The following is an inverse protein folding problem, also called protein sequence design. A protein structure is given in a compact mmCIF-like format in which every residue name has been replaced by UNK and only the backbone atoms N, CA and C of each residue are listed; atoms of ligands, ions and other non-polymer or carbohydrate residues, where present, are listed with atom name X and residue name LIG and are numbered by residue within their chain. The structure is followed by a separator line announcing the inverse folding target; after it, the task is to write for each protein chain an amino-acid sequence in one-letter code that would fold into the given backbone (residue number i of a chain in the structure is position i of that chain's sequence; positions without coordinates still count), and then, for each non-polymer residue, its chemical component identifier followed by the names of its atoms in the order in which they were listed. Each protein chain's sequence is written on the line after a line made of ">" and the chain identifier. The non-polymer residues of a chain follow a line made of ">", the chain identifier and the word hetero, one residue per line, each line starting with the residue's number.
data_IF_370565842613
#
_entry.id   IF_370565842613
#
_cell.length_a   1.000
_cell.length_b   1.000
_cell.length_c   1.000
_cell.angle_alpha   90.00
_cell.angle_beta   90.00
_cell.angle_gamma   90.00
#
_symmetry.space_group_name_H-M   'P 1'
#
loop_
_entity.id
_entity.type
_entity.pdbx_description
1 polymer ?
#
# COMPACT_ATOMS: atom_id res chain seq x y z
N UNK A 1 -1.09 -28.17 -3.76
CA UNK A 1 -1.04 -29.05 -5.11
C UNK A 1 0.22 -29.32 -5.44
N UNK A 2 0.69 -30.88 -5.17
CA UNK A 2 2.30 -31.17 -5.31
C UNK A 2 2.35 -31.68 -6.68
N UNK A 3 3.52 -31.62 -7.29
CA UNK A 3 3.80 -31.59 -8.55
C UNK A 3 5.72 -32.01 -8.74
N UNK A 4 6.26 -32.72 -9.68
CA UNK A 4 7.85 -32.98 -9.79
C UNK A 4 8.12 -31.83 -9.62
N UNK A 5 9.68 -31.88 -9.35
CA UNK A 5 9.93 -30.69 -9.68
C UNK A 5 10.54 -30.24 -10.92
N UNK A 6 10.35 -28.68 -11.04
CA UNK A 6 10.33 -28.39 -12.21
C UNK A 6 11.65 -28.09 -13.14
N UNK A 7 11.57 -28.65 -14.59
CA UNK A 7 13.17 -28.91 -15.27
C UNK A 7 13.75 -27.62 -15.33
N UNK A 8 14.82 -27.45 -15.76
CA UNK A 8 15.80 -26.15 -15.40
C UNK A 8 15.33 -25.63 -17.27
N UNK A 9 14.72 -26.48 -18.09
CA UNK A 9 14.17 -25.46 -19.22
C UNK A 9 12.45 -24.82 -19.03
N UNK A 10 12.24 -25.23 -17.69
CA UNK A 10 10.99 -24.54 -17.35
C UNK A 10 10.77 -22.77 -17.58
N UNK A 11 9.52 -22.48 -17.96
CA UNK A 11 9.59 -21.43 -18.17
C UNK A 11 8.42 -20.44 -17.03
N UNK A 12 8.30 -21.33 -15.81
CA UNK A 12 7.38 -20.69 -15.07
C UNK A 12 8.46 -20.55 -13.44
N UNK A 13 10.07 -21.66 -13.53
CA UNK A 13 10.54 -21.50 -12.86
C UNK A 13 11.60 -20.31 -12.96
N UNK A 14 11.87 -19.50 -11.74
CA UNK A 14 12.79 -18.06 -11.41
C UNK A 14 12.25 -17.05 -12.78
N UNK A 15 11.11 -17.38 -12.48
CA UNK A 15 10.21 -16.21 -13.60
C UNK A 15 10.45 -14.58 -12.94
N UNK A 16 9.88 -14.81 -11.65
CA UNK A 16 9.70 -13.81 -10.94
C UNK A 16 10.81 -13.94 -10.04
N UNK A 17 11.94 -13.44 -10.20
CA UNK A 17 13.13 -13.80 -10.01
C UNK A 17 13.44 -12.71 -8.72
N UNK A 18 13.12 -11.30 -9.23
CA UNK A 18 13.33 -10.38 -8.47
C UNK A 18 12.55 -10.04 -7.31
N UNK A 19 11.45 -11.33 -7.09
CA UNK A 19 10.90 -10.78 -5.78
C UNK A 19 10.62 -12.12 -5.29
N UNK A 20 11.84 -13.52 -5.77
CA UNK A 20 11.65 -14.84 -4.85
C UNK A 20 12.43 -14.95 -4.00
N UNK A 21 11.84 -15.43 -2.91
CA UNK A 21 12.63 -16.01 -1.78
C UNK A 21 13.62 -16.88 -1.71
N UNK A 22 14.99 -16.83 -1.52
CA UNK A 22 15.61 -18.16 -1.61
C UNK A 22 15.35 -18.00 -0.47
N UNK A 23 15.49 -19.62 0.21
CA UNK A 23 15.28 -20.21 1.31
C UNK A 23 16.56 -21.41 1.34
N UNK A 24 17.80 -21.23 1.80
CA UNK A 24 18.69 -21.48 1.54
C UNK A 24 19.26 -21.76 2.82
N UNK A 25 19.67 -22.75 4.11
CA UNK A 25 20.40 -22.30 5.33
C UNK A 25 21.88 -21.96 5.31
N UNK A 26 22.18 -22.46 4.80
CA UNK A 26 23.90 -22.20 4.19
C UNK A 26 24.22 -20.82 3.63
N UNK A 27 24.79 -19.64 4.22
CA UNK A 27 24.59 -18.72 4.09
C UNK A 27 26.02 -17.99 2.95
N UNK A 28 26.86 -19.03 3.34
CA UNK A 28 27.63 -18.80 2.12
C UNK A 28 27.34 -19.53 0.61
N UNK A 29 26.37 -20.42 0.52
CA UNK A 29 25.64 -20.74 -0.74
C UNK A 29 24.81 -19.85 -0.87
N UNK A 30 23.82 -19.33 -0.62
CA UNK A 30 22.47 -18.83 -0.39
C UNK A 30 22.97 -17.32 -0.93
N UNK A 31 23.99 -16.81 -0.84
CA UNK A 31 24.62 -15.75 -1.01
C UNK A 31 25.61 -15.84 -2.55
N UNK A 32 25.99 -16.99 -2.68
CA UNK A 32 26.16 -17.83 -3.96
C UNK A 32 25.14 -17.51 -4.93
N UNK A 33 24.29 -17.97 -4.82
CA UNK A 33 22.77 -17.98 -5.50
C UNK A 33 21.98 -16.81 -5.72
N UNK A 34 22.16 -15.88 -4.45
CA UNK A 34 21.63 -14.31 -4.89
C UNK A 34 22.48 -13.90 -5.78
N UNK A 35 23.92 -13.51 -5.38
CA UNK A 35 24.94 -12.84 -6.56
C UNK A 35 24.29 -13.59 -7.57
N UNK A 36 23.98 -14.98 -8.52
CA UNK A 36 24.20 -15.55 -9.75
C UNK A 36 22.64 -14.59 -10.13
N UNK A 37 21.60 -15.03 -9.02
CA UNK A 37 20.24 -14.45 -9.55
C UNK A 37 20.56 -13.21 -9.95
N UNK A 38 21.03 -12.23 -9.24
CA UNK A 38 21.04 -10.62 -9.55
C UNK A 38 21.97 -10.32 -10.95
N UNK A 39 23.08 -11.48 -11.43
CA UNK A 39 23.78 -11.28 -12.70
C UNK A 39 22.86 -11.58 -13.76
N UNK A 40 21.84 -12.41 -13.72
CA UNK A 40 20.55 -12.92 -14.50
C UNK A 40 19.54 -12.50 -14.92
N UNK A 41 19.22 -11.36 -13.78
CA UNK A 41 18.19 -10.14 -13.47
C UNK A 41 18.99 -8.83 -14.60
N UNK A 42 20.29 -8.58 -14.07
CA UNK A 42 21.06 -7.19 -15.08
C UNK A 42 20.65 -7.95 -16.42
N UNK A 43 20.98 -9.19 -16.53
CA UNK A 43 21.34 -9.52 -17.89
C UNK A 43 19.73 -9.35 -18.83
N UNK A 44 18.83 -10.30 -17.98
CA UNK A 44 17.53 -9.81 -18.36
C UNK A 44 16.84 -8.20 -18.85
N UNK A 45 17.28 -7.68 -18.18
CA UNK A 45 16.98 -6.26 -18.41
C UNK A 45 17.82 -5.73 -19.51
N UNK A 46 18.53 -5.81 -20.02
CA UNK A 46 19.74 -5.58 -21.12
C UNK A 46 18.56 -6.26 -22.52
N UNK A 47 17.91 -5.34 -23.19
CA UNK A 47 17.73 -5.54 -24.70
C UNK A 47 19.03 -6.52 -25.58
N UNK A 48 20.06 -5.95 -25.06
CA UNK A 48 21.12 -6.86 -26.06
C UNK A 48 21.72 -7.90 -26.29
N UNK A 49 21.07 -8.37 -24.78
CA UNK A 49 21.68 -9.64 -24.36
C UNK A 49 20.99 -11.06 -24.31
N UNK A 50 21.39 -11.45 -25.32
CA UNK A 50 20.81 -12.98 -26.08
C UNK A 50 20.63 -13.60 -24.87
N UNK A 51 21.80 -14.42 -24.15
CA UNK A 51 22.31 -15.00 -23.45
C UNK A 51 22.11 -14.37 -22.04
N UNK A 52 21.13 -14.98 -21.11
CA UNK A 52 21.23 -14.56 -19.64
C UNK A 52 22.11 -15.31 -18.34
N UNK A 53 21.76 -16.49 -19.05
CA UNK A 53 22.64 -17.44 -17.96
C UNK A 53 21.57 -18.41 -16.77
N UNK A 54 20.41 -18.03 -17.30
CA UNK A 54 19.15 -18.29 -16.66
C UNK A 54 18.90 -19.63 -16.57
N UNK A 55 19.37 -20.35 -17.89
CA UNK A 55 18.81 -22.08 -17.92
C UNK A 55 20.24 -22.79 -17.18
N UNK A 56 21.48 -22.36 -16.65
CA UNK A 56 22.61 -23.06 -16.06
C UNK A 56 22.21 -22.93 -14.40
N UNK A 57 21.79 -21.22 -14.11
CA UNK A 57 21.53 -21.35 -12.74
C UNK A 57 20.32 -22.20 -12.26
N UNK A 58 19.42 -22.58 -13.27
CA UNK A 58 18.42 -22.96 -12.45
C UNK A 58 18.44 -24.41 -12.73
N UNK A 59 19.99 -24.81 -13.31
CA UNK A 59 20.15 -26.21 -13.28
C UNK A 59 21.15 -26.45 -11.93
N UNK A 60 21.73 -25.41 -11.86
CA UNK A 60 23.10 -25.24 -10.47
C UNK A 60 22.12 -25.39 -9.27
N UNK A 61 21.01 -24.61 -9.15
CA UNK A 61 19.96 -24.18 -8.03
C UNK A 61 19.12 -25.74 -7.81
N UNK A 62 18.94 -26.50 -8.63
CA UNK A 62 18.24 -27.71 -8.87
C UNK A 62 19.33 -28.73 -8.19
N UNK A 63 20.34 -29.11 -9.03
CA UNK A 63 21.37 -29.90 -8.51
C UNK A 63 21.71 -29.75 -7.31
N UNK A 64 21.96 -28.57 -6.62
CA UNK A 64 22.30 -28.05 -5.13
C UNK A 64 21.25 -28.77 -4.78
N UNK A 65 20.09 -28.41 -4.23
CA UNK A 65 18.64 -28.91 -3.98
C UNK A 65 18.45 -30.45 -3.90
N UNK A 66 18.78 -31.20 -5.34
CA UNK A 66 18.76 -32.62 -5.00
C UNK A 66 19.67 -32.89 -4.72
N UNK A 67 21.11 -32.78 -4.56
CA UNK A 67 22.13 -33.26 -3.80
C UNK A 67 21.61 -33.28 -2.13
N UNK A 68 20.76 -32.44 -1.66
CA UNK A 68 20.54 -32.37 -0.21
C UNK A 68 19.18 -33.46 0.07
N UNK A 69 18.25 -33.77 -0.99
CA UNK A 69 17.22 -34.56 -1.11
C UNK A 69 16.30 -34.60 -2.21
N UNK A 70 14.70 -35.19 -2.35
CA UNK A 70 13.82 -35.05 -2.86
C UNK A 70 13.51 -34.06 -3.38
N UNK A 71 13.69 -33.42 -4.81
CA UNK A 71 13.21 -31.95 -5.27
C UNK A 71 11.51 -32.00 -5.86
N UNK A 72 10.73 -31.03 -4.78
CA UNK A 72 9.53 -31.29 -5.77
C UNK A 72 8.60 -29.77 -6.26
N UNK A 73 7.77 -29.38 -6.66
CA UNK A 73 7.37 -28.08 -6.81
C UNK A 73 6.11 -28.14 -6.12
N UNK A 74 5.44 -27.28 -4.81
CA UNK A 74 4.06 -27.00 -4.32
C UNK A 74 3.80 -25.72 -5.01
N UNK A 75 2.27 -25.69 -5.69
CA UNK A 75 1.55 -24.16 -5.81
C UNK A 75 0.52 -24.73 -4.32
N UNK A 76 0.53 -23.45 -4.30
CA UNK A 76 -0.65 -22.61 -3.37
C UNK A 76 -1.15 -21.82 -3.62
N UNK A 77 -2.76 -22.06 -4.19
CA UNK A 77 -2.99 -20.33 -4.89
C UNK A 77 -3.22 -19.30 -3.49
N UNK A 78 -3.48 -18.23 -4.27
CA UNK A 78 -3.35 -16.99 -3.14
C UNK A 78 -4.33 -16.52 -3.86
N UNK A 79 -5.75 -16.13 -4.79
CA UNK A 79 -6.41 -15.65 -5.25
C UNK A 79 -7.12 -14.16 -4.75
N UNK A 80 -6.68 -13.77 -3.70
CA UNK A 80 -7.11 -12.47 -2.92
C UNK A 80 -5.89 -11.77 -2.89
N UNK A 81 -4.90 -12.14 -2.78
CA UNK A 81 -3.47 -11.45 -2.44
C UNK A 81 -3.46 -10.08 -2.94
N UNK A 82 -3.32 -9.40 -2.43
CA UNK A 82 -2.96 -7.70 -2.52
C UNK A 82 -1.86 -7.41 -3.64
N UNK A 83 -2.56 -6.51 -4.35
CA UNK A 83 -1.57 -5.70 -5.43
C UNK A 83 -0.76 -4.93 -4.87
N UNK A 84 -0.75 -4.68 -3.58
CA UNK A 84 0.12 -3.42 -3.14
C UNK A 84 1.44 -4.01 -2.17
N UNK A 85 2.27 -3.44 -2.73
CA UNK A 85 4.09 -4.06 -2.53
C UNK A 85 4.50 -3.92 -1.13
N UNK A 86 4.23 -3.40 -0.36
CA UNK A 86 4.12 -3.22 1.16
C UNK A 86 3.56 -4.17 1.79
N UNK A 87 2.76 -4.65 1.28
CA UNK A 87 1.49 -5.87 1.82
C UNK A 87 2.26 -6.91 1.29
N UNK A 88 2.68 -7.20 0.06
CA UNK A 88 3.36 -8.34 -0.54
C UNK A 88 5.05 -8.66 0.46
N UNK A 89 5.61 -7.09 0.37
CA UNK A 89 6.59 -7.39 1.53
C UNK A 89 6.43 -7.70 2.79
N UNK A 90 5.77 -7.58 3.46
CA UNK A 90 5.21 -8.22 4.93
C UNK A 90 5.01 -9.60 4.82
N UNK A 91 3.80 -10.22 3.50
CA UNK A 91 3.42 -11.29 3.64
C UNK A 91 5.03 -12.52 3.34
N UNK A 92 5.88 -11.79 2.04
CA UNK A 92 7.37 -12.65 2.10
C UNK A 92 8.18 -12.54 3.01
N UNK A 93 7.99 -11.50 4.08
CA UNK A 93 9.38 -11.59 4.72
C UNK A 93 8.30 -12.44 6.16
N UNK A 94 7.42 -12.56 6.16
CA UNK A 94 6.47 -13.71 7.24
C UNK A 94 6.76 -15.29 6.96
N UNK A 95 6.49 -15.35 5.54
CA UNK A 95 6.77 -16.80 4.88
C UNK A 95 8.11 -17.07 4.74
N UNK A 96 9.16 -16.07 4.90
CA UNK A 96 10.33 -16.49 4.98
C UNK A 96 10.31 -16.87 6.68
N UNK A 97 10.22 -16.15 7.26
CA UNK A 97 10.62 -16.62 8.77
C UNK A 97 10.28 -18.08 9.09
N UNK A 98 8.76 -18.40 8.82
CA UNK A 98 8.17 -19.47 8.67
C UNK A 98 8.81 -20.65 8.21
N UNK A 99 8.89 -20.11 6.74
CA UNK A 99 9.96 -21.08 6.65
C UNK A 99 11.14 -21.49 6.65
N UNK A 100 11.74 -20.86 7.42
CA UNK A 100 13.23 -20.98 8.04
C UNK A 100 13.14 -21.55 9.19
N UNK A 101 12.07 -21.55 9.75
CA UNK A 101 12.22 -21.58 11.29
C UNK A 101 11.84 -23.40 11.16
N UNK A 102 10.94 -23.93 10.14
CA UNK A 102 11.04 -25.29 9.89
C UNK A 102 12.15 -25.60 8.97
N UNK A 103 12.64 -25.24 8.74
CA UNK A 103 14.52 -25.51 8.20
C UNK A 103 14.08 -26.22 6.57
N UNK A 104 12.86 -25.18 6.09
CA UNK A 104 12.61 -25.44 4.93
C UNK A 104 13.83 -25.23 3.57
N UNK A 105 13.88 -25.88 2.50
CA UNK A 105 15.52 -25.24 2.02
C UNK A 105 14.27 -25.25 0.70
N UNK A 106 14.64 -23.93 -0.46
CA UNK A 106 14.31 -24.13 -1.70
C UNK A 106 13.96 -22.50 -2.36
N UNK A 107 12.86 -22.55 -3.19
CA UNK A 107 13.07 -21.03 -3.60
C UNK A 107 11.39 -20.63 -3.74
N UNK A 108 10.82 -19.63 -3.12
CA UNK A 108 9.76 -19.34 -2.77
C UNK A 108 8.93 -17.98 -3.98
N UNK A 109 8.16 -18.27 -5.02
CA UNK A 109 7.76 -16.73 -6.03
C UNK A 109 6.36 -16.84 -5.92
N UNK A 110 5.90 -15.64 -6.07
CA UNK A 110 4.48 -15.50 -6.17
C UNK A 110 4.08 -15.07 -7.56
N UNK A 111 3.38 -15.78 -8.19
CA UNK A 111 2.91 -16.22 -9.67
C UNK A 111 1.76 -15.16 -9.53
N UNK A 112 1.20 -13.85 -10.27
CA UNK A 112 -0.20 -13.53 -10.96
C UNK A 112 -1.09 -14.32 -11.42
N UNK A 113 -0.37 -14.81 -13.10
CA UNK A 113 -0.94 -15.47 -13.66
C UNK A 113 0.15 -16.12 -14.59
N UNK A 114 0.01 -18.12 -14.79
CA UNK A 114 0.95 -18.40 -15.32
C UNK A 114 0.09 -19.15 -16.26
N UNK A 115 0.63 -20.34 -17.30
CA UNK A 115 0.20 -20.80 -18.50
C UNK A 115 -0.77 -22.13 -17.67
N UNK A 116 -0.20 -22.50 -16.70
CA UNK A 116 -0.35 -24.01 -15.65
C UNK A 116 -1.96 -23.64 -14.75
N UNK A 117 -1.50 -22.46 -13.93
CA UNK A 117 -2.41 -22.22 -13.23
C UNK A 117 -3.20 -21.02 -13.24
N UNK A 118 -3.28 -20.21 -13.99
CA UNK A 118 -4.06 -18.92 -15.04
C UNK A 118 -4.57 -18.27 -13.43
N UNK A 119 -3.73 -18.19 -12.39
CA UNK A 119 -4.66 -17.30 -11.17
C UNK A 119 -3.26 -17.24 -10.36
N UNK A 120 -3.56 -16.10 -9.20
CA UNK A 120 -2.68 -15.89 -8.62
C UNK A 120 -2.12 -17.13 -7.67
N UNK A 121 -0.60 -17.34 -7.25
CA UNK A 121 -0.56 -18.33 -6.86
C UNK A 121 1.30 -18.41 -6.19
N UNK A 122 1.65 -19.19 -5.25
CA UNK A 122 2.91 -19.36 -4.97
C UNK A 122 2.97 -20.39 -5.66
N UNK A 123 4.35 -20.49 -5.96
CA UNK A 123 4.84 -21.45 -6.27
C UNK A 123 6.44 -21.78 -5.78
N UNK A 124 6.55 -23.25 -5.14
CA UNK A 124 7.55 -23.19 -4.03
C UNK A 124 8.14 -24.56 -4.78
N UNK A 125 9.70 -24.14 -4.85
CA UNK A 125 10.45 -25.61 -5.60
C UNK A 125 11.65 -25.66 -4.64
N UNK A 126 11.69 -27.00 -4.39
CA UNK A 126 12.31 -27.22 -3.28
C UNK A 126 12.23 -28.70 -2.53
N UNK A 127 13.03 -28.57 -0.97
CA UNK A 127 12.73 -30.10 -0.32
C UNK A 127 11.52 -29.60 0.93
N UNK A 128 10.76 -31.25 0.84
CA UNK A 128 10.27 -30.89 2.07
C UNK A 128 8.75 -29.99 1.43
N UNK A 129 8.75 -30.16 0.39
CA UNK A 129 7.29 -29.09 -0.43
C UNK A 129 5.92 -29.69 0.32
N UNK A 130 5.46 -30.99 0.60
CA UNK A 130 4.12 -31.14 1.52
C UNK A 130 4.31 -30.29 2.74
N UNK A 131 5.20 -29.84 3.13
CA UNK A 131 5.32 -29.56 4.61
C UNK A 131 5.15 -27.58 4.30
N UNK A 132 6.23 -27.55 3.37
CA UNK A 132 6.01 -26.02 2.88
C UNK A 132 4.47 -25.65 2.36
N UNK A 133 4.21 -26.36 1.72
CA UNK A 133 2.73 -25.89 0.75
C UNK A 133 2.05 -26.23 2.45
N UNK A 134 1.80 -26.57 3.50
CA UNK A 134 0.94 -26.54 4.28
C UNK A 134 1.19 -24.68 5.12
N UNK A 135 2.37 -24.78 5.57
CA UNK A 135 3.32 -23.45 5.62
C UNK A 135 2.56 -22.48 5.15
N UNK A 136 2.68 -22.61 3.49
CA UNK A 136 2.36 -21.55 2.38
C UNK A 136 0.36 -21.17 2.93
N UNK A 137 -0.06 -22.23 2.74
CA UNK A 137 -1.30 -22.59 2.71
C UNK A 137 -2.11 -21.78 4.34
N UNK A 138 -1.27 -22.08 5.18
CA UNK A 138 -2.24 -21.81 6.93
C UNK A 138 -1.73 -20.16 6.69
N UNK A 139 -0.69 -19.78 6.13
CA UNK A 139 -0.51 -18.28 6.36
C UNK A 139 -1.26 -17.46 5.37
N UNK A 140 -1.31 -17.69 4.29
CA UNK A 140 -2.61 -17.30 3.00
C UNK A 140 -3.82 -17.03 3.74
N UNK A 141 -4.55 -18.42 4.45
CA UNK A 141 -5.89 -18.18 5.21
C UNK A 141 -5.36 -17.17 6.16
N UNK A 142 -4.41 -17.46 6.98
CA UNK A 142 -4.68 -16.39 8.21
C UNK A 142 -4.41 -14.76 7.71
N UNK A 143 -3.94 -14.43 6.72
CA UNK A 143 -4.27 -13.23 6.43
C UNK A 143 -5.08 -12.82 5.21
N UNK A 144 -6.65 -14.27 5.71
CA UNK A 144 -7.91 -13.94 4.24
C UNK A 144 -7.34 -13.56 3.12
N UNK A 145 -6.13 -14.11 2.42
CA UNK A 145 -5.95 -14.09 1.04
C UNK A 145 -6.12 -15.28 0.30
N UNK A 146 -7.01 -16.36 0.94
CA UNK A 146 -7.55 -17.48 0.40
C UNK A 146 -8.67 -17.77 1.47
N UNK A 147 -9.50 -18.10 1.08
CA UNK A 147 -10.47 -18.84 1.77
C UNK A 147 -11.09 -19.58 3.08
N UNK A 148 -10.12 -20.93 2.33
CA UNK A 148 -9.87 -22.52 3.31
C UNK A 148 -8.37 -22.84 2.83
N UNK A 149 -7.71 -23.52 3.96
CA UNK A 149 -6.89 -24.36 3.34
C UNK A 149 -6.98 -25.53 2.28
N UNK A 150 -8.00 -25.69 2.64
CA UNK A 150 -8.00 -26.76 1.37
C UNK A 150 -8.59 -26.12 -0.34
N UNK A 151 -8.85 -24.82 0.30
CA UNK A 151 -9.21 -24.31 -1.36
C UNK A 151 -8.00 -23.82 -1.83
N UNK A 152 -6.76 -23.57 -0.81
CA UNK A 152 -5.64 -22.87 -0.99
C UNK A 152 -4.60 -23.96 -1.95
N UNK A 153 -4.38 -25.46 -0.91
CA UNK A 153 -4.19 -26.87 -1.53
C UNK A 153 -5.14 -27.03 -2.82
N UNK A 154 -6.01 -27.23 -3.45
CA UNK A 154 -6.84 -27.85 -4.17
C UNK A 154 -6.14 -28.18 -5.58
N UNK A 155 -6.87 -29.23 -6.49
CA UNK A 155 -6.94 -30.82 -6.44
C UNK A 155 -6.37 -31.23 -6.76
N UNK A 156 -6.63 -32.81 -6.16
CA UNK A 156 -5.06 -33.99 -6.28
C UNK A 156 -5.08 -34.08 -7.84
N UNK A 157 -6.34 -33.79 -8.61
CA UNK A 157 -6.16 -34.28 -9.93
C UNK A 157 -6.38 -32.77 -10.86
N UNK A 158 -5.19 -32.44 -10.93
CA UNK A 158 -4.30 -30.70 -11.46
C UNK A 158 -4.31 -31.17 -12.70
N UNK A 159 -5.03 -30.23 -13.83
CA UNK A 159 -5.05 -30.16 -15.18
C UNK A 159 -3.99 -29.32 -15.34
N UNK A 160 -3.26 -29.07 -16.02
CA UNK A 160 -2.94 -27.77 -16.34
C UNK A 160 -3.52 -26.70 -17.29
N UNK A 161 -3.54 -25.50 -17.53
CA UNK A 161 -4.44 -24.61 -17.76
C UNK A 161 -4.73 -24.70 -19.41
N UNK A 162 -3.09 -24.54 -19.96
CA UNK A 162 -2.92 -24.67 -21.39
C UNK A 162 -3.58 -25.63 -21.85
N UNK A 163 -3.70 -26.88 -20.84
CA UNK A 163 -4.19 -28.15 -21.87
C UNK A 163 -5.62 -27.73 -22.43
N UNK A 164 -6.63 -26.78 -21.73
CA UNK A 164 -7.46 -26.54 -22.07
C UNK A 164 -7.89 -25.22 -22.86
N UNK A 165 -6.64 -24.29 -22.51
CA UNK A 165 -6.64 -23.08 -23.56
C UNK A 165 -5.30 -22.95 -24.08
N UNK A 166 -5.50 -23.04 -25.36
CA UNK A 166 -3.83 -22.90 -26.04
C UNK A 166 -3.28 -21.46 -25.99
N UNK A 167 -4.70 -20.35 -25.81
CA UNK A 167 -4.07 -19.35 -26.00
C UNK A 167 -4.14 -18.64 -24.21
N UNK A 168 -3.84 -19.01 -23.28
CA UNK A 168 -3.31 -18.91 -22.27
C UNK A 168 -2.06 -17.86 -22.57
N UNK A 169 -2.13 -16.86 -21.84
CA UNK A 169 -1.46 -15.86 -21.36
C UNK A 169 -0.51 -15.59 -19.71
N UNK A 170 0.81 -15.10 -20.13
CA UNK A 170 1.36 -15.09 -18.60
C UNK A 170 1.25 -13.54 -18.40
N UNK A 171 0.94 -13.55 -16.90
CA UNK A 171 0.93 -12.02 -16.56
C UNK A 171 2.45 -11.68 -15.49
N UNK A 172 3.45 -11.03 -15.78
CA UNK A 172 4.81 -10.53 -14.81
C UNK A 172 4.01 -10.09 -13.47
N UNK A 173 4.67 -10.56 -12.33
CA UNK A 173 4.34 -9.73 -11.42
C UNK A 173 4.54 -8.05 -11.20
N UNK A 174 5.87 -7.49 -11.79
CA UNK A 174 6.41 -6.29 -11.69
C UNK A 174 5.84 -5.40 -12.91
N UNK A 175 5.50 -5.99 -14.09
CA UNK A 175 4.51 -5.11 -15.00
C UNK A 175 3.09 -4.85 -14.33
N UNK A 176 2.49 -5.93 -13.32
CA UNK A 176 1.31 -5.71 -12.92
C UNK A 176 1.36 -4.41 -11.57
N UNK A 177 2.47 -4.68 -10.57
CA UNK A 177 2.45 -4.13 -9.23
C UNK A 177 2.87 -2.65 -10.04
N UNK A 178 3.35 -2.30 -11.06
CA UNK A 178 3.54 -0.99 -11.62
C UNK A 178 2.34 -0.40 -11.95
N UNK A 179 1.56 -1.36 -12.80
CA UNK A 179 0.52 -0.49 -13.24
C UNK A 179 -0.55 -0.31 -12.30
N UNK A 180 -0.37 -1.27 -11.38
CA UNK A 180 -1.45 -0.93 -10.14
C UNK A 180 -0.85 0.62 -9.44
N UNK A 181 0.10 0.83 -8.62
CA UNK A 181 0.68 1.88 -8.20
C UNK A 181 0.43 2.90 -9.29
N UNK A 182 0.84 3.01 -10.29
CA UNK A 182 0.49 4.08 -11.31
C UNK A 182 -1.55 4.61 -11.29
N UNK A 183 -1.63 3.70 -10.84
CA UNK A 183 -3.38 3.49 -11.18
C UNK A 183 -3.81 4.22 -9.70
N UNK A 184 -3.48 3.67 -8.62
CA UNK A 184 -3.17 4.49 -7.34
C UNK A 184 -3.06 5.90 -7.68
N UNK A 185 -1.94 6.06 -8.07
CA UNK A 185 -1.25 7.65 -8.14
C UNK A 185 -2.39 8.42 -8.96
N UNK A 186 -2.30 7.89 -10.20
CA UNK A 186 -3.83 8.73 -10.85
C UNK A 186 -5.01 8.61 -10.27
N UNK A 187 -5.42 7.98 -9.60
CA UNK A 187 -6.96 8.55 -8.65
C UNK A 187 -6.43 9.74 -7.15
N UNK A 188 -5.23 9.03 -7.20
CA UNK A 188 -4.91 10.29 -5.89
C UNK A 188 -4.74 11.52 -6.00
N UNK A 189 -4.22 11.77 -7.45
CA UNK A 189 -3.99 13.18 -7.65
C UNK A 189 -5.03 13.96 -7.75
N UNK A 190 -6.12 13.77 -8.10
CA UNK A 190 -7.42 14.33 -8.78
C UNK A 190 -8.42 14.62 -7.21
N UNK A 191 -8.37 13.65 -6.30
CA UNK A 191 -9.04 14.16 -5.44
C UNK A 191 -7.95 14.82 -4.61
N UNK A 192 -6.53 14.53 -4.65
CA UNK A 192 -5.69 16.00 -4.01
C UNK A 192 -5.88 17.04 -4.41
N UNK A 193 -6.46 17.19 -5.79
CA UNK A 193 -6.81 18.67 -6.89
C UNK A 193 -7.83 19.36 -5.82
N UNK A 194 -8.86 17.99 -6.06
CA UNK A 194 -10.37 18.72 -5.12
C UNK A 194 -10.42 18.97 -3.73
N UNK A 195 -9.39 17.84 -3.43
CA UNK A 195 -9.12 18.92 -1.85
C UNK A 195 -8.64 20.00 -1.45
N UNK A 196 -7.49 20.06 -2.47
CA UNK A 196 -6.80 21.79 -2.19
C UNK A 196 -7.99 23.09 -3.09
N UNK A 197 -8.99 22.71 -3.79
CA UNK A 197 -9.76 23.45 -4.22
C UNK A 197 -10.93 23.68 -3.08
N UNK A 198 -11.23 22.81 -1.93
CA UNK A 198 -11.92 23.06 -1.29
C UNK A 198 -11.49 23.95 0.28
N UNK A 199 -10.50 23.17 0.46
CA UNK A 199 -9.52 24.01 0.78
C UNK A 199 -9.29 25.34 0.85
N UNK A 200 -8.93 25.59 0.10
CA UNK A 200 -8.69 27.08 -0.64
C UNK A 200 -10.21 27.73 -0.30
N UNK A 201 -11.16 27.11 -1.06
CA UNK A 201 -12.76 27.98 -0.90
C UNK A 201 -13.29 28.13 0.64
N UNK A 202 -12.75 27.52 1.52
CA UNK A 202 -13.48 27.15 2.48
C UNK A 202 -12.27 28.15 3.58
N UNK A 203 -10.62 28.51 2.70
CA UNK A 203 -10.33 29.41 3.30
C UNK A 203 -10.94 31.13 3.28
N UNK A 204 -10.95 31.32 2.09
CA UNK A 204 -11.72 32.47 1.49
C UNK A 204 -12.93 32.63 2.48
N UNK A 205 -14.04 31.71 2.49
CA UNK A 205 -15.21 31.99 2.96
C UNK A 205 -14.82 32.02 4.80
N UNK A 206 -14.34 31.88 5.46
CA UNK A 206 -13.52 32.50 6.67
C UNK A 206 -12.71 33.76 6.62
N UNK A 207 -11.96 34.09 5.25
CA UNK A 207 -11.67 35.15 5.33
C UNK A 207 -12.77 36.52 5.44
N UNK A 208 -13.88 35.94 4.79
CA UNK A 208 -14.52 36.75 4.23
C UNK A 208 -15.40 37.06 5.83
N UNK A 209 -15.81 35.60 6.10
CA UNK A 209 -16.52 36.13 7.71
C UNK A 209 -15.69 36.66 8.71
N UNK A 210 -14.36 36.71 8.37
CA UNK A 210 -13.28 37.76 9.47
C UNK A 210 -13.57 39.08 9.27
N UNK A 211 -13.30 39.46 8.05
CA UNK A 211 -13.63 40.75 7.50
C UNK A 211 -14.80 41.06 8.07
N UNK A 212 -16.08 40.54 7.81
CA UNK A 212 -17.26 40.80 8.52
C UNK A 212 -17.98 41.19 9.90
N UNK A 213 -16.85 40.59 10.81
CA UNK A 213 -16.94 40.45 12.00
C UNK A 213 -15.78 41.71 12.45
N UNK A 214 -15.04 41.88 11.53
CA UNK A 214 -14.34 42.79 11.92
C UNK A 214 -15.14 44.17 11.52
N UNK A 215 -15.80 44.27 10.75
CA UNK A 215 -16.58 45.60 10.15
C UNK A 215 -18.11 45.89 11.34
N UNK A 216 -18.01 44.70 11.15
CA UNK A 216 -19.63 44.43 12.60
C UNK A 216 -18.72 45.02 14.41
N UNK A 217 -17.57 44.83 14.44
CA UNK A 217 -16.86 45.32 15.70
C UNK A 217 -16.77 47.11 15.13
N UNK A 218 -16.22 47.27 14.41
CA UNK A 218 -15.82 48.39 14.06
C UNK A 218 -17.05 49.39 14.31
N UNK A 219 -18.19 48.98 13.32
CA UNK A 219 -19.44 49.68 13.43
C UNK A 219 -20.10 49.57 15.12
N UNK A 220 -20.25 48.70 15.60
CA UNK A 220 -20.62 48.69 17.08
C UNK A 220 -19.47 49.59 18.05
N UNK A 221 -18.51 49.53 18.02
CA UNK A 221 -17.62 50.32 18.59
C UNK A 221 -18.11 52.31 18.34
N UNK A 222 -17.99 52.54 17.10
CA UNK A 222 -18.52 53.87 16.66
C UNK A 222 -19.67 54.26 16.81
N UNK A 223 -20.98 52.86 17.44
CA UNK A 223 -22.12 53.59 17.75
C UNK A 223 -21.87 53.82 19.66
N UNK A 224 -20.98 52.83 20.14
CA UNK A 224 -20.80 53.16 21.33
C UNK A 224 -20.50 54.26 21.94
N UNK A 225 -19.68 54.37 20.93
CA UNK A 225 -18.96 56.48 20.95
C UNK A 225 -19.78 57.17 21.01
N UNK A 226 -21.02 56.93 19.89
CA UNK A 226 -21.90 57.91 19.66
C UNK A 226 -22.74 58.11 20.66
N UNK A 227 -22.95 56.85 21.57
CA UNK A 227 -24.32 57.01 22.85
C UNK A 227 -23.15 57.36 23.99
N UNK A 228 -22.11 57.50 24.09
CA UNK A 228 -21.42 58.11 24.98
C UNK A 228 -21.13 59.40 25.09
N UNK A 229 -21.40 60.20 23.99
CA UNK A 229 -21.46 61.59 23.41
C UNK A 229 -22.68 62.08 24.09
N UNK A 230 -23.78 61.15 23.63
CA UNK A 230 -25.10 61.63 23.66
C UNK A 230 -25.28 61.37 25.23
N UNK A 231 -25.08 60.56 26.41
CA UNK A 231 -25.14 60.66 27.59
C UNK A 231 -24.31 61.90 28.35
N UNK A 232 -23.31 61.99 27.75
CA UNK A 232 -22.40 63.24 28.23
C UNK A 232 -23.58 64.60 27.76
N UNK A 233 -23.90 65.25 26.82
CA UNK A 233 -24.22 65.74 26.39
C UNK A 233 -25.99 65.91 27.13
N UNK A 234 -26.53 65.04 27.31
CA UNK A 234 -27.81 64.68 28.51
C UNK A 234 -27.03 64.94 29.75
N UNK A 235 -26.15 64.29 29.95
CA UNK A 235 -25.48 65.15 31.24
C UNK A 235 -25.10 66.66 31.69
N UNK A 236 -24.93 67.34 30.79
CA UNK A 236 -24.28 68.54 30.31
C UNK A 236 -25.63 69.83 30.45
N UNK A 237 -26.72 68.88 29.40
CA UNK A 237 -28.10 69.62 30.17
C UNK A 237 -28.96 69.68 31.54
N UNK A 238 -28.65 68.67 31.53
CA UNK A 238 -29.38 68.27 32.83
C UNK A 238 -28.61 69.46 33.93
N UNK A 239 -26.89 69.29 34.02
CA UNK A 239 -26.17 70.31 35.06
C UNK A 239 -26.76 71.45 34.72
N UNK A 240 -27.01 72.26 33.63
CA UNK A 240 -27.57 73.63 33.38
C UNK A 240 -29.18 73.81 33.97
N UNK A 241 -29.78 72.93 33.41
CA UNK A 241 -31.32 73.43 34.07
C UNK A 241 -30.87 73.14 35.17
N UNK A 242 -30.71 72.37 36.29
CA UNK A 242 -30.54 72.25 37.60
C UNK A 242 -29.67 73.81 38.45
N UNK A 243 -28.92 73.92 37.69
CA UNK A 243 -28.23 75.36 38.15
C UNK A 243 -29.16 76.01 37.90
N UNK A 244 -30.00 76.37 36.94
CA UNK A 244 -31.14 77.43 36.44
C UNK A 244 -32.26 77.46 37.67
N UNK A 245 -32.26 75.86 37.61
CA UNK A 245 -33.53 75.86 38.68
C UNK A 245 -33.08 76.74 40.04
N UNK A 246 -31.88 76.24 40.76
CA UNK A 246 -31.17 76.61 42.19
C UNK A 246 -31.22 77.96 42.06
N UNK A 247 -30.55 79.13 40.37
CA UNK A 247 -31.17 80.48 40.71
C UNK A 247 -32.25 80.75 40.96
N UNK A 248 -33.49 80.67 40.44
CA UNK A 248 -34.60 80.66 40.39
C UNK A 248 -35.13 80.43 41.77
N UNK A 249 -34.79 79.42 42.69
CA UNK A 249 -35.25 79.05 43.94
C UNK A 249 -34.26 79.89 45.13
N UNK A 250 -33.18 80.43 44.93
CA UNK A 250 -33.04 81.62 45.07
C UNK A 250 -33.16 83.27 45.04
N UNK A 251 -33.55 83.34 43.84
CA UNK A 251 -34.50 84.65 43.87
C UNK A 251 -36.01 84.38 44.46
N UNK A 252 -36.55 83.43 44.21
CA UNK A 252 -37.71 83.72 45.11
C UNK A 252 -37.88 83.45 46.68
N UNK A 253 -36.73 83.38 47.42
CA UNK A 253 -36.20 82.95 48.59
C UNK A 253 -35.76 84.84 48.94
N UNK A 254 -35.71 85.61 48.22
CA UNK A 254 -34.75 86.58 47.99
C UNK A 254 -36.46 88.05 48.16
N UNK A 255 -37.29 87.80 47.63
CA UNK A 255 -38.69 88.30 47.81
C UNK A 255 -39.37 87.70 49.28
#
# INVERSE_FOLDING_TARGET
>A
MLQSARSSNSKSFLRELEDALVLIDNEKDKNYFLKQMQEVFRKRKDSFTTLTGEKALKSELLSYLKEKGYVQTANVWARSVPMDRNKLDELLALLQTRLRENHIEGILELHLQDREINSPHFQFVGLNCKFAESIIAHTLVEFAYETSIESALSKKDFMPYYKENPKARVQDLNTALEYYERKKKSIITPYEDTLLDTLEETSEELKRMLESFQNKRIKFTSNMQNLQMKLNDYKTHLRSKNQHYKKLRRKMRRR
#
